data_IF_579173083594
#
_entry.id   IF_579173083594
#
_cell.length_a   1.000
_cell.length_b   1.000
_cell.length_c   1.000
_cell.angle_alpha   90.00
_cell.angle_beta   90.00
_cell.angle_gamma   90.00
#
_symmetry.space_group_name_H-M   'P 1'
#
loop_
_entity.id
_entity.type
_entity.pdbx_description
1 polymer ?
#
# COMPACT_ATOMS: atom_id res chain seq x y z
N UNK A 1 -20.71 -5.98 -7.70
CA UNK A 1 -19.26 -6.96 -7.73
C UNK A 1 -19.23 -6.87 -5.91
N UNK A 2 -18.70 -7.68 -5.67
CA UNK A 2 -18.41 -8.63 -4.03
C UNK A 2 -16.96 -7.43 -3.88
N UNK A 3 -16.65 -6.90 -3.27
CA UNK A 3 -15.60 -5.83 -2.51
C UNK A 3 -14.30 -6.54 -3.10
N UNK A 4 -13.83 -5.22 -3.88
CA UNK A 4 -12.10 -5.52 -4.06
C UNK A 4 -11.42 -4.97 -2.76
N UNK A 5 -12.19 -4.54 -1.22
CA UNK A 5 -11.53 -4.17 -0.25
C UNK A 5 -11.08 -5.03 0.42
N UNK A 6 -9.51 -4.25 0.53
CA UNK A 6 -8.23 -4.85 1.20
C UNK A 6 -8.68 -4.91 2.80
N UNK A 7 -8.41 -6.10 3.49
CA UNK A 7 -8.46 -5.74 4.82
C UNK A 7 -7.34 -5.10 5.61
N UNK A 8 -7.50 -4.08 6.15
CA UNK A 8 -6.28 -3.37 7.07
C UNK A 8 -5.89 -3.88 8.09
N UNK A 9 -5.06 -3.43 8.61
CA UNK A 9 -3.99 -3.80 9.61
C UNK A 9 -3.95 -2.49 10.27
N UNK A 10 -4.38 -2.49 11.58
CA UNK A 10 -3.69 -0.84 11.81
C UNK A 10 -2.96 -1.02 13.30
N UNK A 11 -2.34 0.17 13.06
CA UNK A 11 -0.94 -0.80 14.42
C UNK A 11 -1.82 0.54 15.28
N UNK A 12 -1.96 -0.63 16.32
CA UNK A 12 -2.24 -0.11 18.27
C UNK A 12 -1.71 1.27 18.69
N UNK A 13 -0.58 1.22 18.65
CA UNK A 13 0.27 2.28 18.88
C UNK A 13 0.14 3.38 18.35
N UNK A 14 -0.43 4.03 17.35
CA UNK A 14 -0.07 5.05 16.20
C UNK A 14 -2.04 5.44 16.34
N UNK A 15 -2.58 5.40 17.29
CA UNK A 15 -4.41 5.78 17.04
C UNK A 15 -4.97 7.39 16.91
N UNK A 16 -3.34 8.07 17.06
CA UNK A 16 -3.97 9.23 17.13
C UNK A 16 -3.34 10.51 17.00
N UNK A 17 -2.56 10.00 15.40
CA UNK A 17 -2.15 10.85 14.29
C UNK A 17 -2.79 11.68 13.81
N UNK A 18 -2.83 12.58 13.61
CA UNK A 18 -4.29 13.71 12.26
C UNK A 18 -3.77 13.48 10.89
N UNK A 19 -2.10 12.66 10.90
CA UNK A 19 -2.15 12.27 9.52
C UNK A 19 -2.49 10.93 9.19
N UNK A 20 -2.33 10.33 8.04
CA UNK A 20 -2.62 9.00 7.56
C UNK A 20 -0.69 8.59 7.13
N UNK A 21 -0.75 7.49 7.77
CA UNK A 21 0.26 6.17 6.83
C UNK A 21 -0.02 5.52 6.15
N UNK A 22 -0.27 4.73 5.31
CA UNK A 22 -0.27 3.61 4.52
C UNK A 22 0.93 3.10 4.32
N UNK A 23 1.00 1.94 4.35
CA UNK A 23 2.86 0.81 4.06
C UNK A 23 2.27 -0.36 3.53
N UNK A 24 2.77 -0.54 2.20
CA UNK A 24 2.53 -1.58 1.80
C UNK A 24 3.42 -2.61 1.81
N UNK A 25 3.79 -4.13 2.09
CA UNK A 25 4.66 -5.16 2.35
C UNK A 25 5.09 -5.26 0.93
N UNK A 26 6.32 -6.24 1.47
CA UNK A 26 6.97 -6.59 0.02
C UNK A 26 6.59 -8.25 -0.20
N UNK A 27 6.84 -8.50 -1.51
CA UNK A 27 6.42 -9.96 -1.79
C UNK A 27 6.40 -11.41 -0.86
N UNK A 28 5.90 -12.27 -0.36
CA UNK A 28 5.95 -13.33 0.94
C UNK A 28 6.34 -12.34 2.29
N UNK A 29 5.52 -11.50 2.68
CA UNK A 29 6.03 -10.41 4.01
C UNK A 29 4.46 -10.85 4.23
N UNK A 30 4.35 -10.67 6.24
CA UNK A 30 3.05 -10.46 6.65
C UNK A 30 2.78 -8.94 6.50
N UNK A 31 1.78 -8.35 6.33
CA UNK A 31 1.07 -6.61 6.77
C UNK A 31 1.80 -6.29 7.82
N UNK A 32 2.00 -6.88 8.87
CA UNK A 32 2.43 -6.30 9.96
C UNK A 32 4.05 -6.24 10.45
N UNK A 33 4.72 -6.70 9.42
CA UNK A 33 6.03 -6.11 9.06
C UNK A 33 5.98 -4.79 8.39
N UNK A 34 5.17 -4.14 7.54
CA UNK A 34 4.95 -3.05 7.21
C UNK A 34 4.53 -1.88 7.98
N UNK A 35 3.41 -2.80 9.08
CA UNK A 35 3.21 -1.70 10.74
C UNK A 35 4.41 -1.30 11.37
N UNK A 36 5.35 -2.54 11.22
CA UNK A 36 6.63 -1.90 12.08
C UNK A 36 7.86 -0.70 10.98
N UNK A 37 7.77 -1.33 9.70
CA UNK A 37 8.33 0.15 8.89
C UNK A 37 7.71 1.56 9.44
N UNK A 38 6.14 1.48 9.16
CA UNK A 38 5.55 2.63 8.97
C UNK A 38 6.12 3.64 11.22
N UNK A 39 5.82 2.38 12.16
CA UNK A 39 6.41 2.90 13.20
C UNK A 39 7.50 3.78 13.22
N UNK A 40 8.64 2.55 12.54
CA UNK A 40 9.85 3.49 12.12
C UNK A 40 10.17 4.54 11.71
N UNK A 41 9.43 4.84 10.44
CA UNK A 41 9.40 6.37 10.03
C UNK A 41 8.76 7.34 10.48
N UNK A 42 7.84 7.25 11.87
CA UNK A 42 6.97 8.13 12.32
C UNK A 42 7.17 8.21 13.73
N UNK A 43 8.44 8.11 14.40
CA UNK A 43 9.03 8.11 15.40
C UNK A 43 8.10 9.39 16.68
N UNK A 44 7.58 10.35 15.55
CA UNK A 44 6.65 11.33 16.92
C UNK A 44 5.34 11.14 16.25
N UNK A 45 4.89 10.21 16.11
CA UNK A 45 3.69 9.48 16.33
C UNK A 45 2.37 10.27 15.60
N UNK A 46 2.94 11.07 14.57
CA UNK A 46 1.82 12.13 13.50
C UNK A 46 1.00 11.80 13.00
N UNK A 47 1.26 10.15 12.57
CA UNK A 47 0.31 9.31 11.39
C UNK A 47 -0.25 8.42 12.48
N UNK A 48 -1.79 8.09 11.67
CA UNK A 48 -2.22 6.62 11.93
C UNK A 48 -1.62 5.86 11.08
N UNK A 49 -1.10 4.85 11.87
CA UNK A 49 -0.53 4.00 10.45
C UNK A 49 -1.33 2.45 10.22
N UNK A 50 -1.63 1.84 9.35
CA UNK A 50 -2.06 0.65 8.02
C UNK A 50 -1.18 0.35 7.44
N UNK A 51 -1.77 -1.15 7.12
CA UNK A 51 -1.00 -1.57 6.14
C UNK A 51 -2.31 -2.93 5.88
N UNK A 52 -2.57 -2.54 4.40
CA UNK A 52 -3.06 -3.40 3.55
C UNK A 52 -3.22 -4.48 3.39
N UNK A 53 -3.84 -5.36 3.79
CA UNK A 53 -3.56 -7.31 3.34
C UNK A 53 -3.19 -7.62 2.50
N UNK A 54 -2.24 -7.92 1.49
CA UNK A 54 -2.21 -8.95 0.01
C UNK A 54 -2.97 -10.04 0.08
N UNK A 55 -4.16 -9.60 -0.99
CA UNK A 55 -5.06 -10.84 -1.33
C UNK A 55 -4.38 -12.25 -1.63
N UNK A 56 -2.99 -12.40 -2.16
CA UNK A 56 -2.39 -13.23 -2.12
C UNK A 56 -1.75 -14.11 -1.08
N UNK A 57 -2.78 -15.61 -0.74
CA UNK A 57 -1.39 -16.52 -0.21
C UNK A 57 -0.18 -17.17 -0.81
N UNK A 58 0.92 -16.92 0.06
CA UNK A 58 1.64 -17.73 -0.73
C UNK A 58 2.50 -18.81 -0.28
N UNK A 59 2.48 -18.53 1.33
CA UNK A 59 2.78 -19.73 2.30
C UNK A 59 2.02 -19.45 3.62
N UNK A 60 2.33 -19.94 4.57
CA UNK A 60 1.50 -19.78 6.22
C UNK A 60 2.51 -18.12 6.49
N UNK A 61 1.24 -17.39 6.84
CA UNK A 61 1.28 -15.81 7.05
C UNK A 61 2.43 -15.35 5.91
N UNK A 62 2.30 -15.46 4.95
CA UNK A 62 3.01 -14.76 4.39
C UNK A 62 2.22 -14.38 3.06
N UNK A 63 2.31 -13.09 2.56
CA UNK A 63 1.20 -12.65 1.59
C UNK A 63 2.03 -11.72 0.56
N UNK A 64 0.62 -11.61 -0.34
CA UNK A 64 1.33 -10.87 -1.77
C UNK A 64 0.10 -10.10 -2.67
N UNK A 65 0.50 -8.91 -3.28
CA UNK A 65 -0.57 -8.38 -3.17
C UNK A 65 -0.98 -8.55 -4.82
N UNK A 66 0.00 -9.40 -5.91
CA UNK A 66 -0.36 -9.77 -6.63
C UNK A 66 0.64 -10.96 -7.05
N UNK A 67 0.25 -12.42 -7.90
CA UNK A 67 1.31 -13.25 -8.60
C UNK A 67 2.10 -13.00 -9.79
N UNK A 68 3.30 -13.25 -10.06
CA UNK A 68 4.19 -13.07 -10.52
C UNK A 68 4.45 -14.53 -12.05
N UNK A 69 4.34 -14.04 -13.20
CA UNK A 69 4.44 -15.09 -14.14
C UNK A 69 6.08 -15.19 -14.42
N UNK A 70 7.10 -14.59 -14.25
CA UNK A 70 8.37 -14.82 -13.96
C UNK A 70 8.76 -14.01 -13.11
N UNK A 71 10.45 -13.82 -12.18
CA UNK A 71 11.12 -13.26 -11.82
C UNK A 71 10.55 -11.46 -11.75
N UNK A 72 10.58 -11.23 -12.97
CA UNK A 72 10.42 -10.17 -13.76
C UNK A 72 8.57 -9.34 -14.17
N UNK A 73 8.47 -10.29 -14.21
CA UNK A 73 6.83 -9.66 -15.26
C UNK A 73 5.30 -10.59 -14.21
N UNK A 74 4.66 -9.10 -13.43
CA UNK A 74 3.83 -9.35 -12.91
C UNK A 74 2.64 -10.66 -13.58
N UNK A 75 1.59 -11.28 -12.83
CA UNK A 75 0.62 -11.89 -13.77
C UNK A 75 -0.12 -10.09 -13.92
N UNK A 76 -0.72 -9.93 -15.28
CA UNK A 76 -1.73 -8.95 -15.61
C UNK A 76 -2.68 -9.02 -14.99
N UNK A 77 -3.89 -10.33 -14.71
CA UNK A 77 -5.02 -9.85 -14.17
C UNK A 77 -4.73 -9.83 -12.80
N UNK A 78 -3.98 -10.23 -12.13
CA UNK A 78 -3.57 -10.18 -10.82
C UNK A 78 -2.93 -8.52 -10.12
N UNK A 79 -2.27 -8.32 -11.50
CA UNK A 79 -1.46 -6.89 -11.20
C UNK A 79 -2.86 -5.52 -11.71
N UNK A 80 -3.55 -5.80 -12.29
CA UNK A 80 -4.55 -4.47 -12.67
C UNK A 80 -5.25 -5.03 -11.01
N UNK A 81 -5.90 -6.36 -10.96
CA UNK A 81 -6.80 -6.22 -9.89
C UNK A 81 -5.67 -5.13 -8.57
N UNK A 82 -4.58 -5.58 -8.41
CA UNK A 82 -4.18 -4.92 -6.85
C UNK A 82 -4.03 -3.71 -7.53
N UNK A 83 -3.81 -3.05 -8.31
CA UNK A 83 -3.03 -1.74 -8.59
C UNK A 83 -4.76 -0.89 -8.04
N UNK A 84 -5.68 -1.36 -8.76
CA UNK A 84 -7.18 -1.13 -8.26
C UNK A 84 -7.15 -1.21 -6.97
N UNK A 85 -7.27 -2.19 -6.36
CA UNK A 85 -7.62 -2.38 -4.74
C UNK A 85 -6.53 -1.66 -3.76
N UNK A 86 -5.17 -1.24 -4.32
CA UNK A 86 -4.44 -0.48 -3.45
C UNK A 86 -5.24 1.24 -3.33
N UNK A 87 -5.33 1.83 -4.64
CA UNK A 87 -5.92 2.60 -4.36
C UNK A 87 -7.33 2.84 -3.70
N UNK A 88 -8.11 1.74 -3.90
CA UNK A 88 -9.62 1.97 -3.36
C UNK A 88 -9.26 1.69 -1.53
N UNK A 89 -8.42 0.87 -1.29
CA UNK A 89 -7.68 0.86 -0.03
C UNK A 89 -7.26 2.22 0.89
N UNK A 90 -6.61 3.13 0.08
CA UNK A 90 -5.75 4.31 0.35
C UNK A 90 -7.21 5.43 0.30
N UNK A 91 -7.70 5.70 -0.46
CA UNK A 91 -9.04 6.24 -0.56
C UNK A 91 -10.04 5.67 0.86
N UNK A 92 -10.18 4.35 1.25
CA UNK A 92 -11.33 4.12 2.08
C UNK A 92 -10.96 4.45 3.74
N UNK A 93 -9.18 4.56 3.74
CA UNK A 93 -8.36 4.86 4.96
C UNK A 93 -8.85 5.72 4.96
N UNK A 94 -8.48 7.06 4.04
CA UNK A 94 -8.89 8.41 4.22
C UNK A 94 -10.32 9.09 4.78
N UNK A 95 -10.73 8.01 4.05
CA UNK A 95 -12.24 8.53 4.06
C UNK A 95 -13.05 7.89 5.96
N UNK A 96 -12.04 6.48 6.34
CA UNK A 96 -12.76 5.63 7.66
C UNK A 96 -12.38 6.95 8.52
N UNK A 97 -11.30 7.41 8.35
CA UNK A 97 -10.30 7.94 9.68
C UNK A 97 -10.53 9.65 9.73
N UNK A 98 -11.51 10.14 8.57
CA UNK A 98 -12.03 11.77 8.07
C UNK A 98 -10.28 12.73 8.43
N UNK A 99 -9.71 11.73 6.80
CA UNK A 99 -8.00 12.31 6.88
C UNK A 99 -8.17 13.10 5.37
N UNK A 100 -7.58 14.12 5.12
CA UNK A 100 -7.70 14.47 3.78
C UNK A 100 -5.92 13.84 3.31
N UNK A 101 -6.52 13.60 1.94
CA UNK A 101 -5.10 13.22 1.14
C UNK A 101 -3.91 14.04 0.88
N UNK A 102 -3.99 15.11 1.90
CA UNK A 102 -2.92 16.39 1.84
C UNK A 102 -2.31 15.74 3.21
N UNK A 103 -2.55 15.07 3.72
CA UNK A 103 -2.30 14.92 5.83
C UNK A 103 -2.07 12.97 5.33
N UNK A 104 -1.91 12.44 3.93
CA UNK A 104 -2.01 11.11 4.09
C UNK A 104 -0.22 10.59 2.76
N UNK A 105 0.65 10.30 3.61
CA UNK A 105 1.85 9.63 3.16
C UNK A 105 1.52 8.21 2.78
N UNK A 106 2.16 7.70 1.86
CA UNK A 106 2.07 6.47 0.97
C UNK A 106 3.39 6.17 0.97
N UNK A 107 3.69 4.60 1.82
CA UNK A 107 4.80 4.27 1.99
C UNK A 107 4.86 2.63 0.95
N UNK A 108 5.96 2.72 0.38
CA UNK A 108 5.89 0.76 -0.49
C UNK A 108 7.36 0.14 -0.25
N UNK A 109 7.34 -0.92 0.32
CA UNK A 109 8.69 -1.95 -0.27
C UNK A 109 8.32 -3.19 -1.13
N UNK A 110 9.71 -3.56 -1.90
CA UNK A 110 9.33 -4.27 -3.02
C UNK A 110 8.59 -4.25 -3.79
N UNK A 111 7.54 -5.72 -4.25
CA UNK A 111 6.18 -5.59 -4.45
C UNK A 111 5.19 -4.37 -3.83
N UNK A 112 5.28 -3.68 -3.20
CA UNK A 112 4.28 -2.76 -2.52
C UNK A 112 4.87 -1.67 -2.99
N UNK A 113 6.19 -1.34 -3.46
CA UNK A 113 6.99 -0.18 -3.64
C UNK A 113 6.22 0.45 -5.06
N UNK A 114 6.46 -0.84 -5.75
CA UNK A 114 5.73 -0.34 -7.68
C UNK A 114 4.33 -0.13 -7.62
N UNK A 115 3.02 -0.84 -6.50
CA UNK A 115 1.81 -0.31 -6.23
C UNK A 115 1.48 1.11 -5.56
N UNK A 116 2.77 1.21 -4.89
CA UNK A 116 2.50 2.87 -4.59
C UNK A 116 2.64 4.10 -5.29
N UNK A 117 4.05 3.40 -5.74
CA UNK A 117 4.17 4.43 -6.86
C UNK A 117 2.93 4.45 -8.07
N UNK A 118 2.42 3.23 -8.20
CA UNK A 118 1.25 3.51 -9.19
C UNK A 118 -0.27 4.44 -8.76
N UNK A 119 -0.51 3.68 -7.20
CA UNK A 119 -1.36 4.47 -6.71
C UNK A 119 -0.98 5.96 -6.85
N UNK A 120 0.14 6.39 -6.64
CA UNK A 120 0.60 7.95 -6.25
C UNK A 120 0.66 8.34 -7.56
N UNK A 121 1.25 7.93 -8.66
CA UNK A 121 1.39 8.56 -9.81
C UNK A 121 0.80 8.17 -11.03
N UNK A 122 -0.15 7.19 -11.25
CA UNK A 122 -0.51 6.42 -12.39
C UNK A 122 -1.41 7.76 -13.57
N UNK A 123 -0.96 7.54 -14.67
CA UNK A 123 -1.64 8.60 -15.41
C UNK A 123 -3.17 8.42 -15.64
N UNK A 124 -3.88 7.54 -15.23
CA UNK A 124 -5.33 6.88 -15.93
C UNK A 124 -6.43 7.39 -14.29
N UNK A 125 -5.64 7.16 -13.03
CA UNK A 125 -6.20 7.26 -11.67
C UNK A 125 -5.68 7.27 -10.75
N UNK A 126 -4.72 8.54 -10.03
CA UNK A 126 -3.99 8.55 -9.12
C UNK A 126 -4.86 8.95 -7.68
N UNK A 127 -4.48 8.54 -6.54
CA UNK A 127 -4.71 8.90 -5.22
C UNK A 127 -3.83 9.72 -5.38
N UNK A 128 -4.60 11.01 -4.32
CA UNK A 128 -3.71 12.35 -3.91
C UNK A 128 -3.59 11.88 -2.53
N UNK A 129 -2.05 12.15 -2.29
CA UNK A 129 -1.28 11.85 -1.26
C UNK A 129 -0.16 13.07 -1.39
N UNK A 130 0.08 13.25 0.37
CA UNK A 130 1.21 14.16 0.64
C UNK A 130 2.35 14.14 0.37
N UNK A 131 3.06 13.06 0.51
CA UNK A 131 4.76 12.40 0.06
C UNK A 131 4.10 10.58 -0.23
N UNK A 132 5.42 10.37 -1.40
CA UNK A 132 5.24 8.93 -1.47
C UNK A 132 6.97 8.40 -1.19
N UNK A 133 6.81 7.72 -0.23
CA UNK A 133 8.31 6.54 0.52
C UNK A 133 8.53 5.50 -0.02
N UNK A 134 9.50 5.47 -0.98
CA UNK A 134 9.58 3.84 -1.84
C UNK A 134 10.60 3.14 -1.53
N UNK A 135 11.04 1.87 -1.25
CA UNK A 135 12.18 0.61 -0.93
C UNK A 135 12.25 0.02 -2.00
N UNK A 136 13.24 -0.20 -2.63
CA UNK A 136 13.63 -1.57 -3.76
C UNK A 136 12.69 -1.30 -4.42
N UNK A 137 12.05 -0.21 -5.25
CA UNK A 137 10.94 -0.11 -5.94
C UNK A 137 11.42 -0.81 -7.71
N UNK A 138 10.54 -1.59 -8.18
CA UNK A 138 10.18 -1.74 -9.37
C UNK A 138 9.38 -0.82 -10.10
N UNK A 139 10.32 -0.21 -10.91
CA UNK A 139 9.52 1.34 -11.83
C UNK A 139 8.84 0.45 -13.00
N UNK A 140 7.70 0.83 -13.06
CA UNK A 140 6.58 0.25 -14.29
C UNK A 140 6.44 1.60 -15.67
N UNK A 141 7.25 1.86 -15.71
CA UNK A 141 7.46 3.44 -16.96
C UNK A 141 5.92 3.34 -17.75
N UNK A 142 5.48 2.47 -18.65
CA UNK A 142 4.67 2.41 -19.59
C UNK A 142 3.74 3.31 -18.60
N UNK A 143 3.31 2.62 -17.01
CA UNK A 143 2.05 3.25 -16.08
C UNK A 143 2.55 4.15 -15.65
N UNK A 144 3.77 5.39 -15.97
CA UNK A 144 3.50 5.98 -14.79
C UNK A 144 4.10 6.98 -15.96
N UNK A 145 3.34 8.02 -16.79
CA UNK A 145 3.90 9.46 -17.73
C UNK A 145 2.39 10.08 -17.54
#
# INVERSE_FOLDING_TARGET
>A
MPENKLELLWHDGHQRGSGLMVVLHGFAEHPAAALQLGAMLDTEHRYRVCAPHGPVKVAESKYAFYRSVSRMNPDPEDFNLARVAIRDAVEAAQATEGIDAADTVLVGFSQGAGLASLAALSKVKSTNVRALIVFGCRVYPDELV
#
